data_IF_735265573787
#
_entry.id   IF_735265573787
#
_cell.length_a   1.000
_cell.length_b   1.000
_cell.length_c   1.000
_cell.angle_alpha   90.00
_cell.angle_beta   90.00
_cell.angle_gamma   90.00
#
_symmetry.space_group_name_H-M   'P 1'
#
loop_
_entity.id
_entity.type
_entity.pdbx_description
1 polymer ?
#
# COMPACT_ATOMS: atom_id res chain seq x y z
N UNK A 1 24.68 4.97 27.43
CA UNK A 1 25.95 3.81 26.64
C UNK A 1 26.87 4.75 26.01
N UNK A 2 28.31 4.48 26.21
CA UNK A 2 29.19 5.17 25.24
C UNK A 2 28.85 4.76 23.33
N UNK A 3 29.11 5.61 22.62
CA UNK A 3 28.91 5.31 21.36
C UNK A 3 27.66 5.74 20.73
N UNK A 4 26.76 6.44 21.44
CA UNK A 4 25.52 8.01 21.03
C UNK A 4 26.15 8.56 20.24
N UNK A 5 26.60 8.79 19.23
CA UNK A 5 27.15 9.99 18.60
C UNK A 5 26.16 11.31 18.56
N UNK A 6 24.53 10.53 18.33
CA UNK A 6 23.62 11.62 18.21
C UNK A 6 22.17 11.43 19.32
N UNK A 7 22.73 10.94 20.50
CA UNK A 7 21.55 10.52 21.55
C UNK A 7 20.56 9.62 21.37
N UNK A 8 19.71 9.38 22.48
CA UNK A 8 18.46 8.50 22.55
C UNK A 8 17.40 9.12 21.75
N UNK A 9 17.47 10.66 22.02
CA UNK A 9 16.20 11.03 21.25
C UNK A 9 16.25 10.83 19.68
N UNK A 10 17.30 11.83 18.99
CA UNK A 10 17.32 11.18 17.40
C UNK A 10 17.01 9.87 17.09
N UNK A 11 17.59 9.21 17.74
CA UNK A 11 17.47 7.36 17.61
C UNK A 11 15.94 7.42 17.45
N UNK A 12 14.51 7.42 18.72
CA UNK A 12 13.51 7.46 18.74
C UNK A 12 13.08 8.32 17.58
N UNK A 13 13.22 9.55 17.18
CA UNK A 13 13.21 10.16 16.40
C UNK A 13 12.98 9.59 14.68
N UNK A 14 14.17 8.94 14.58
CA UNK A 14 14.29 8.19 13.45
C UNK A 14 13.41 6.84 13.49
N UNK A 15 13.01 5.64 14.51
CA UNK A 15 12.23 4.79 14.58
C UNK A 15 11.07 5.34 14.77
N UNK A 16 10.45 6.90 14.48
CA UNK A 16 9.43 7.08 14.64
C UNK A 16 8.85 7.35 13.37
N UNK A 17 10.25 7.99 12.54
CA UNK A 17 10.33 8.22 11.00
C UNK A 17 9.84 7.61 10.08
N UNK A 18 10.56 6.04 10.44
CA UNK A 18 10.70 4.85 9.78
C UNK A 18 9.29 4.13 9.90
N UNK A 19 8.82 3.99 11.41
CA UNK A 19 7.50 3.35 11.54
C UNK A 19 5.89 3.73 11.06
N UNK A 20 6.32 5.26 11.05
CA UNK A 20 5.74 6.08 10.02
C UNK A 20 5.60 5.97 8.37
N UNK A 21 6.46 6.33 7.62
CA UNK A 21 7.08 6.73 6.45
C UNK A 21 7.21 5.21 5.85
N UNK A 22 7.85 3.98 6.38
CA UNK A 22 7.64 2.89 6.69
C UNK A 22 6.18 2.18 4.96
N UNK A 23 5.30 2.04 6.05
CA UNK A 23 3.90 1.21 5.97
C UNK A 23 3.63 2.34 4.55
N UNK A 24 3.39 3.78 4.92
CA UNK A 24 2.84 4.57 3.95
C UNK A 24 3.89 4.89 2.58
N UNK A 25 5.02 4.83 2.34
CA UNK A 25 5.53 4.87 1.34
C UNK A 25 5.24 3.14 0.49
N UNK A 26 5.53 2.34 1.16
CA UNK A 26 5.32 1.01 1.06
C UNK A 26 3.47 0.83 -0.16
N UNK A 27 2.17 1.52 1.11
CA UNK A 27 1.29 0.90 0.22
C UNK A 27 1.35 2.17 -0.89
N UNK A 28 1.75 3.40 -0.82
CA UNK A 28 1.49 4.04 -2.40
C UNK A 28 2.22 3.87 -3.39
N UNK A 29 3.57 2.85 -2.86
CA UNK A 29 3.97 2.66 -3.88
C UNK A 29 3.68 1.13 -4.74
N UNK A 30 2.45 0.60 -3.76
CA UNK A 30 1.98 -0.57 -4.21
C UNK A 30 0.74 -0.11 -4.95
N UNK A 31 0.26 1.11 -4.85
CA UNK A 31 -0.84 1.86 -5.34
C UNK A 31 -0.62 2.06 -6.68
N UNK A 32 0.86 2.55 -7.49
CA UNK A 32 1.31 2.47 -8.87
C UNK A 32 0.65 1.22 -9.24
N UNK A 33 0.89 0.01 -9.18
CA UNK A 33 0.37 -1.23 -10.03
C UNK A 33 -1.07 -0.98 -10.24
N UNK A 34 -1.77 -0.29 -9.85
CA UNK A 34 -3.34 0.05 -10.38
C UNK A 34 -3.70 1.23 -10.92
N UNK A 35 -2.49 2.39 -10.80
CA UNK A 35 -2.89 3.86 -10.81
C UNK A 35 -1.72 3.68 -12.51
N UNK A 36 -0.76 2.83 -12.19
CA UNK A 36 0.46 3.01 -13.25
C UNK A 36 1.19 3.63 -13.03
N UNK A 37 2.75 3.63 -13.61
CA UNK A 37 3.78 4.35 -13.42
C UNK A 37 3.95 4.76 -14.41
N UNK A 38 4.81 5.84 -14.27
CA UNK A 38 5.62 7.08 -16.06
C UNK A 38 6.72 6.09 -15.83
N UNK A 39 7.06 5.07 -16.28
CA UNK A 39 8.33 4.29 -17.14
C UNK A 39 7.87 3.99 -17.83
N UNK A 40 9.13 3.79 -18.13
CA UNK A 40 9.56 3.11 -19.98
C UNK A 40 10.55 2.26 -19.75
N UNK A 41 9.91 1.07 -20.75
CA UNK A 41 10.73 -0.18 -20.85
C UNK A 41 11.37 -0.04 -22.66
N UNK A 42 12.51 0.14 -23.14
CA UNK A 42 12.61 -0.17 -24.43
C UNK A 42 14.16 -0.47 -24.89
N UNK A 43 13.36 -1.36 -25.45
CA UNK A 43 14.56 -3.19 -25.39
C UNK A 43 15.50 -2.85 -26.74
N UNK A 44 15.21 -1.70 -27.50
CA UNK A 44 15.84 -1.02 -28.76
C UNK A 44 17.04 -0.54 -28.10
N UNK A 45 17.41 -0.34 -27.19
CA UNK A 45 18.59 0.72 -26.27
C UNK A 45 19.59 0.08 -26.16
N UNK A 46 19.62 -1.55 -25.91
CA UNK A 46 20.05 -2.76 -26.29
C UNK A 46 20.75 -2.83 -27.04
N UNK A 47 20.74 -2.11 -28.04
CA UNK A 47 22.12 -2.04 -29.47
C UNK A 47 22.81 -0.86 -29.23
N UNK A 48 22.63 0.52 -28.23
CA UNK A 48 23.22 1.78 -28.26
C UNK A 48 24.53 1.29 -27.62
N UNK A 49 25.69 1.16 -27.93
CA UNK A 49 26.91 0.94 -26.95
C UNK A 49 27.21 1.83 -26.29
N UNK A 50 26.73 3.61 -26.11
CA UNK A 50 26.94 4.42 -25.09
C UNK A 50 26.40 4.29 -23.70
N UNK A 51 25.01 4.02 -23.86
CA UNK A 51 24.38 3.86 -23.05
C UNK A 51 22.86 2.99 -22.93
N UNK A 52 23.10 2.12 -22.53
CA UNK A 52 22.32 0.76 -22.90
C UNK A 52 21.29 0.60 -21.81
N UNK A 53 20.39 1.41 -21.05
CA UNK A 53 19.69 1.46 -20.69
C UNK A 53 18.39 0.79 -20.62
N UNK A 54 18.33 -0.23 -20.30
CA UNK A 54 16.49 -0.41 -21.24
C UNK A 54 15.08 -0.20 -20.17
N UNK A 55 15.59 0.79 -18.88
CA UNK A 55 14.44 0.73 -18.03
C UNK A 55 14.86 2.06 -17.28
N UNK A 56 13.72 2.79 -17.94
CA UNK A 56 14.12 4.55 -17.34
C UNK A 56 12.85 4.84 -16.46
N UNK A 57 13.01 6.03 -15.52
CA UNK A 57 12.03 6.72 -15.16
C UNK A 57 11.32 7.66 -16.22
N UNK A 58 10.42 7.86 -16.53
CA UNK A 58 9.80 9.05 -17.66
C UNK A 58 10.08 10.38 -17.32
N UNK A 59 10.25 10.58 -16.10
CA UNK A 59 9.80 11.95 -15.75
C UNK A 59 11.42 11.88 -14.79
N UNK A 60 11.78 13.52 -14.42
CA UNK A 60 12.64 13.86 -13.74
C UNK A 60 12.54 13.18 -12.26
N UNK A 61 11.54 13.28 -11.73
CA UNK A 61 10.75 12.77 -10.54
C UNK A 61 11.49 11.69 -9.78
N UNK A 62 11.68 10.94 -10.62
CA UNK A 62 12.28 9.14 -10.37
C UNK A 62 11.24 8.43 -9.61
N UNK A 63 10.03 8.92 -9.66
CA UNK A 63 9.17 8.14 -9.54
C UNK A 63 8.38 8.71 -8.27
N UNK A 64 8.91 9.95 -7.70
CA UNK A 64 7.86 10.30 -6.60
C UNK A 64 6.78 10.79 -7.34
N UNK A 65 6.66 11.51 -8.32
CA UNK A 65 5.06 11.08 -8.65
C UNK A 65 4.15 10.62 -8.20
N UNK A 66 4.12 9.27 -7.56
CA UNK A 66 3.33 8.69 -7.29
C UNK A 66 2.81 9.03 -6.11
N UNK A 67 3.54 9.92 -5.45
CA UNK A 67 3.02 10.73 -4.49
C UNK A 67 1.63 11.78 -4.73
N UNK A 68 1.63 12.21 -5.88
CA UNK A 68 0.79 12.83 -6.86
C UNK A 68 -0.04 12.39 -7.00
N UNK A 69 -0.68 11.42 -6.94
CA UNK A 69 -1.78 10.24 -7.02
C UNK A 69 -2.76 9.83 -5.88
N UNK A 70 -3.53 11.37 -5.57
CA UNK A 70 -4.57 10.76 -4.47
C UNK A 70 -4.77 9.07 -4.08
N UNK A 71 -4.89 8.51 -4.97
CA UNK A 71 -5.43 7.14 -4.49
C UNK A 71 -4.33 6.21 -4.25
N UNK A 72 -3.16 6.56 -5.08
CA UNK A 72 -1.84 5.91 -4.57
C UNK A 72 -1.58 6.38 -2.56
N UNK A 73 -2.30 7.44 -2.15
CA UNK A 73 -1.76 8.34 -1.31
C UNK A 73 -3.12 7.51 0.00
N UNK A 74 -4.19 6.74 -0.61
CA UNK A 74 -4.96 6.63 0.02
C UNK A 74 -4.51 4.94 0.30
N UNK A 75 -3.91 4.47 -0.69
CA UNK A 75 -3.57 3.09 -0.59
C UNK A 75 -2.41 2.81 1.01
N UNK A 76 -1.60 4.06 1.01
CA UNK A 76 -0.11 4.22 1.60
C UNK A 76 -1.02 4.58 2.82
N UNK A 77 -1.75 5.14 3.13
CA UNK A 77 -2.52 5.76 4.04
C UNK A 77 -3.12 4.62 5.16
N UNK A 78 -4.29 3.63 3.67
CA UNK A 78 -4.60 2.43 4.59
C UNK A 78 -3.53 1.36 5.09
N UNK A 79 -2.81 0.74 4.55
CA UNK A 79 -1.51 0.34 4.56
C UNK A 79 -0.75 0.85 6.32
N UNK A 80 -1.09 1.72 6.64
CA UNK A 80 -0.57 2.90 7.77
C UNK A 80 -1.20 2.57 8.87
N UNK A 81 -2.63 2.84 8.50
CA UNK A 81 -3.68 2.41 9.72
C UNK A 81 -4.13 1.25 9.57
N UNK A 82 -4.10 -0.05 8.86
CA UNK A 82 -3.72 -1.30 9.53
C UNK A 82 -2.63 -1.74 9.88
N UNK A 83 -1.52 -1.22 9.48
CA UNK A 83 0.11 -1.72 10.68
C UNK A 83 -0.39 -1.64 11.98
N UNK A 84 -1.11 -0.07 12.33
CA UNK A 84 -1.55 0.32 13.60
C UNK A 84 -2.71 -0.68 14.46
N UNK A 85 -3.52 -1.16 13.63
CA UNK A 85 -3.96 -2.61 14.40
C UNK A 85 -3.41 -3.27 14.34
N UNK A 86 -2.88 -3.53 13.51
CA UNK A 86 -2.06 -4.86 13.64
C UNK A 86 -0.75 -4.96 15.15
N UNK A 87 -0.85 -3.71 14.96
CA UNK A 87 0.48 -3.37 16.28
C UNK A 87 -0.55 -3.43 17.42
N UNK A 88 -1.88 -2.94 17.97
CA UNK A 88 -2.53 -2.84 18.50
C UNK A 88 -3.08 -4.53 19.25
N UNK A 89 -3.74 -4.84 18.44
CA UNK A 89 -3.77 -6.39 18.63
C UNK A 89 -2.55 -7.23 19.02
N UNK A 90 -1.56 -7.14 18.86
CA UNK A 90 -0.37 -7.65 19.15
C UNK A 90 -0.18 -7.41 20.18
N UNK A 91 0.05 -6.23 20.81
CA UNK A 91 0.00 -5.88 21.73
C UNK A 91 -0.81 -6.14 23.09
N UNK A 92 -2.21 -5.76 22.63
CA UNK A 92 -3.31 -6.67 23.26
C UNK A 92 -2.84 -8.29 23.63
N UNK A 93 -2.49 -8.87 22.80
CA UNK A 93 -2.73 -10.33 22.99
C UNK A 93 -1.18 -10.68 23.58
N UNK A 94 -0.12 -10.33 23.51
CA UNK A 94 1.19 -10.78 23.82
C UNK A 94 1.88 -10.18 25.06
N UNK A 95 1.53 -8.56 25.16
CA UNK A 95 1.98 -7.99 26.40
C UNK A 95 1.30 -7.94 27.58
N UNK A 96 1.44 -8.84 28.90
CA UNK A 96 0.70 -8.84 30.19
C UNK A 96 0.62 -7.53 31.41
N UNK A 97 0.35 -6.38 30.59
CA UNK A 97 -0.01 -5.57 31.19
C UNK A 97 -1.18 -4.49 30.94
N UNK A 98 -2.08 -4.20 32.21
CA UNK A 98 -3.24 -4.01 32.02
C UNK A 98 -3.57 -2.94 31.73
N UNK A 99 -2.37 -2.00 31.74
CA UNK A 99 -2.52 -0.34 31.81
C UNK A 99 -2.29 -0.25 29.91
N UNK A 100 -1.12 -1.00 29.59
CA UNK A 100 -0.93 -1.07 27.91
C UNK A 100 -2.13 -1.69 27.52
N UNK A 101 -3.22 -2.38 28.12
CA UNK A 101 -3.60 -3.05 27.30
C UNK A 101 -4.95 -2.52 26.90
N UNK A 102 -5.12 -1.71 28.19
CA UNK A 102 -6.50 -0.70 28.44
C UNK A 102 -6.28 0.35 27.48
N UNK A 103 -5.44 1.16 27.07
CA UNK A 103 -5.13 2.21 26.16
C UNK A 103 -5.35 1.49 24.80
N UNK A 104 -4.65 0.22 24.65
CA UNK A 104 -4.85 -0.34 22.97
C UNK A 104 -5.45 -0.33 22.74
N UNK A 105 -6.76 -1.00 23.60
CA UNK A 105 -8.38 -1.30 23.19
C UNK A 105 -8.93 -0.27 22.95
N UNK A 106 -8.86 0.95 23.67
CA UNK A 106 -9.32 2.63 23.44
C UNK A 106 -8.46 2.91 22.15
N UNK A 107 -7.68 2.52 21.94
CA UNK A 107 -6.71 3.18 20.25
C UNK A 107 -7.32 2.83 19.22
N UNK A 108 -7.60 1.24 19.37
CA UNK A 108 -8.02 0.09 18.59
C UNK A 108 -9.14 0.34 17.57
N UNK A 109 -10.50 0.87 17.65
CA UNK A 109 -11.80 1.40 16.94
C UNK A 109 -11.44 2.37 16.76
N UNK A 110 -10.54 3.58 16.37
CA UNK A 110 -10.42 4.91 16.50
C UNK A 110 -9.30 4.06 14.79
N UNK A 111 -8.69 3.23 15.38
CA UNK A 111 -7.64 3.16 13.98
C UNK A 111 -8.11 2.15 13.05
N UNK A 112 -8.87 1.44 13.77
CA UNK A 112 -9.98 0.36 12.42
C UNK A 112 -10.85 1.55 11.38
N UNK A 113 -11.85 2.67 12.03
CA UNK A 113 -12.43 3.33 11.73
C UNK A 113 -11.77 4.38 10.49
N UNK A 114 -10.08 4.93 11.36
CA UNK A 114 -9.26 5.79 10.16
C UNK A 114 -9.15 4.94 9.18
N UNK A 115 -8.86 3.27 8.99
CA UNK A 115 -8.47 2.51 7.84
C UNK A 115 -9.44 2.46 6.78
N UNK A 116 -10.68 2.26 7.37
CA UNK A 116 -12.05 2.00 6.88
C UNK A 116 -12.40 3.11 5.75
N UNK A 117 -12.00 4.54 6.92
CA UNK A 117 -12.69 5.34 6.18
C UNK A 117 -11.69 5.97 5.22
N UNK A 118 -10.24 5.14 5.05
CA UNK A 118 -9.10 5.47 3.82
C UNK A 118 -9.16 4.33 2.98
N UNK A 119 -9.70 3.33 3.14
CA UNK A 119 -10.01 1.72 2.26
C UNK A 119 -10.86 1.64 1.30
N UNK A 120 -11.81 2.17 1.97
CA UNK A 120 -13.07 2.23 1.23
C UNK A 120 -13.42 2.67 -0.02
N UNK A 121 -12.92 4.27 -0.11
CA UNK A 121 -13.00 4.84 -0.92
C UNK A 121 -11.83 4.71 -2.06
N UNK A 122 -10.71 4.27 -1.56
CA UNK A 122 -9.89 3.59 -2.37
C UNK A 122 -10.47 1.86 -3.36
N UNK A 123 -10.80 1.28 -2.52
CA UNK A 123 -11.20 0.08 -3.27
C UNK A 123 -12.51 0.88 -4.09
N UNK A 124 -13.56 1.31 -3.22
CA UNK A 124 -14.75 1.45 -4.42
C UNK A 124 -14.13 2.27 -6.19
N UNK A 125 -13.09 3.22 -5.91
CA UNK A 125 -12.12 3.29 -7.16
C UNK A 125 -11.87 2.48 -8.24
N UNK A 126 -11.13 1.65 -7.33
CA UNK A 126 -10.07 0.56 -7.93
C UNK A 126 -11.15 -0.40 -8.57
N UNK A 127 -12.60 -0.70 -7.80
CA UNK A 127 -13.73 -1.61 -8.87
C UNK A 127 -14.01 -1.20 -10.14
N UNK A 128 -14.05 0.31 -9.74
CA UNK A 128 -14.48 1.37 -11.21
C UNK A 128 -13.76 1.58 -11.97
N UNK A 129 -12.34 0.92 -11.73
CA UNK A 129 -11.09 1.55 -12.85
C UNK A 129 -10.66 0.56 -13.80
N UNK A 130 -10.56 0.95 -15.16
CA UNK A 130 -10.43 0.01 -16.16
C UNK A 130 -8.59 0.03 -15.98
N UNK A 131 -8.50 -1.46 -16.53
CA UNK A 131 -6.96 -2.19 -16.02
C UNK A 131 -6.58 -3.06 -17.31
N UNK A 132 -5.33 -2.87 -17.37
CA UNK A 132 -4.62 -3.95 -18.00
C UNK A 132 -5.60 -5.49 -18.30
N UNK A 133 -5.97 -6.26 -19.71
CA UNK A 133 -6.06 -7.22 -20.11
C UNK A 133 -5.27 -8.04 -20.90
N UNK A 134 -5.27 -8.91 -20.73
CA UNK A 134 -4.30 -9.78 -22.03
C UNK A 134 -5.67 -10.61 -22.71
N UNK A 135 -5.81 -10.78 -23.96
CA UNK A 135 -6.54 -11.60 -24.87
C UNK A 135 -5.95 -13.09 -24.98
N UNK A 136 -6.49 -14.19 -23.98
CA UNK A 136 -5.52 -15.54 -24.03
C UNK A 136 -5.37 -16.17 -25.67
N UNK A 137 -6.12 -15.56 -26.88
CA UNK A 137 -6.04 -16.36 -28.11
C UNK A 137 -5.01 -15.16 -29.06
N UNK A 138 -4.41 -13.85 -28.88
CA UNK A 138 -3.82 -13.18 -29.55
C UNK A 138 -2.31 -12.38 -28.67
N UNK A 139 -2.80 -12.99 -26.93
CA UNK A 139 -1.51 -12.44 -26.38
C UNK A 139 -1.36 -10.88 -26.28
N UNK A 140 -2.60 -9.73 -27.36
CA UNK A 140 -2.43 -8.70 -26.80
C UNK A 140 -2.93 -7.77 -26.04
N UNK A 141 -2.08 -7.27 -25.16
CA UNK A 141 -2.53 -6.49 -24.10
C UNK A 141 -3.27 -5.40 -24.23
N UNK A 142 -4.19 -5.09 -24.09
CA UNK A 142 -5.34 -4.12 -23.91
C UNK A 142 -6.45 -3.40 -22.33
N UNK A 143 -7.18 -2.50 -22.63
CA UNK A 143 -8.12 -1.69 -21.71
C UNK A 143 -9.16 -2.21 -21.36
N UNK A 144 -9.55 -3.17 -20.11
CA UNK A 144 -10.80 -3.48 -19.80
C UNK A 144 -11.41 -2.92 -19.21
N UNK A 145 -12.88 -2.17 -19.42
CA UNK A 145 -13.56 -1.98 -18.52
C UNK A 145 -13.87 -2.60 -17.12
N UNK A 146 -13.86 -1.91 -15.83
CA UNK A 146 -13.90 -2.17 -14.79
C UNK A 146 -13.23 -4.01 -14.42
N UNK A 147 -12.12 -3.27 -15.10
CA UNK A 147 -11.28 -5.28 -14.69
C UNK A 147 -11.17 -5.60 -13.52
N UNK A 148 -10.70 -4.68 -12.29
CA UNK A 148 -10.75 -5.11 -10.88
C UNK A 148 -12.01 -5.81 -10.28
N UNK A 149 -13.40 -5.34 -10.79
CA UNK A 149 -14.73 -5.52 -10.74
C UNK A 149 -14.98 -6.80 -11.31
N UNK A 150 -14.55 -7.16 -12.09
CA UNK A 150 -14.70 -8.21 -13.54
C UNK A 150 -14.06 -9.61 -12.21
N UNK A 151 -12.71 -9.54 -12.31
CA UNK A 151 -11.88 -10.47 -11.65
C UNK A 151 -12.36 -10.70 -9.77
N UNK A 152 -12.94 -9.78 -9.39
CA UNK A 152 -13.36 -10.15 -8.01
C UNK A 152 -14.46 -11.01 -8.39
N UNK A 153 -15.47 -11.02 -9.28
CA UNK A 153 -16.59 -11.62 -9.33
C UNK A 153 -16.60 -13.23 -10.07
N UNK A 154 -14.90 -12.91 -11.34
CA UNK A 154 -14.76 -14.19 -11.43
C UNK A 154 -14.19 -15.23 -10.46
N UNK A 155 -13.55 -14.84 -9.68
CA UNK A 155 -12.94 -15.60 -8.43
C UNK A 155 -13.59 -14.99 -6.88
N UNK A 156 -14.69 -16.17 -6.83
CA UNK A 156 -15.75 -15.81 -5.52
C UNK A 156 -15.01 -15.82 -4.22
N UNK A 157 -14.05 -16.74 -4.24
CA UNK A 157 -12.93 -17.02 -3.23
C UNK A 157 -11.99 -15.94 -2.71
N UNK A 158 -12.04 -15.16 -3.66
CA UNK A 158 -11.01 -13.85 -3.49
C UNK A 158 -11.89 -12.84 -2.87
N UNK A 159 -13.06 -12.58 -3.57
CA UNK A 159 -14.36 -12.06 -3.25
C UNK A 159 -14.93 -12.23 -1.43
N UNK A 160 -14.79 -13.80 -1.26
CA UNK A 160 -15.07 -13.87 -0.08
C UNK A 160 -14.27 -13.62 1.30
N UNK A 161 -12.88 -13.65 1.13
CA UNK A 161 -11.26 -13.80 2.02
C UNK A 161 -11.35 -12.11 2.05
N UNK A 162 -11.91 -11.27 0.94
CA UNK A 162 -11.67 -10.37 1.02
C UNK A 162 -12.52 -9.40 2.06
N UNK A 163 -13.90 -9.54 2.16
CA UNK A 163 -15.11 -9.15 2.75
C UNK A 163 -14.71 -9.99 3.84
N UNK A 164 -14.12 -11.10 4.06
CA UNK A 164 -14.12 -11.53 5.78
C UNK A 164 -13.08 -10.85 6.56
N UNK A 165 -11.95 -10.56 5.56
CA UNK A 165 -10.68 -9.21 5.94
C UNK A 165 -11.32 -8.15 6.47
N UNK A 166 -12.52 -7.46 5.55
CA UNK A 166 -12.67 -5.92 5.99
C UNK A 166 -13.89 -5.95 7.19
N UNK A 167 -14.53 -7.05 7.49
CA UNK A 167 -15.24 -7.22 8.49
C UNK A 167 -14.52 -7.67 9.70
N UNK A 168 -13.60 -8.38 9.72
CA UNK A 168 -12.79 -9.00 10.66
C UNK A 168 -11.65 -7.92 11.20
N UNK A 169 -11.63 -6.41 10.27
CA UNK A 169 -11.03 -5.30 11.42
C UNK A 169 -11.87 -4.68 11.98
N UNK A 170 -13.30 -4.74 11.82
CA UNK A 170 -14.15 -4.40 13.01
C UNK A 170 -14.46 -5.24 14.11
N UNK A 171 -13.78 -6.42 14.38
CA UNK A 171 -13.90 -7.26 15.41
C UNK A 171 -12.78 -6.61 16.57
N UNK A 172 -11.82 -5.84 15.59
CA UNK A 172 -10.32 -6.42 16.35
C UNK A 172 -9.71 -7.46 16.25
#
# INVERSE_FOLDING_TARGET
KRGNLLGKRTYQVFLFINGVLGPLLLGTAVGTFFSGASFVVDRVQLTDIGMPVISRWATSWHGLEAALVVWNLLLGASVFFLSRVLALLYFINNIRDEEVSAACRRRLPIEAVAFLVVFLPFVGHLLMADGFAVDPATGNVFMEPHKYLNNLVQMPLVGVLFLVGVVGVLFG
#
